data_IF_278514155686
#
_entry.id   IF_278514155686
#
_cell.length_a   1.000
_cell.length_b   1.000
_cell.length_c   1.000
_cell.angle_alpha   90.00
_cell.angle_beta   90.00
_cell.angle_gamma   90.00
#
_symmetry.space_group_name_H-M   'P 1'
#
loop_
_entity.id
_entity.type
_entity.pdbx_description
1 polymer ?
#
# COMPACT_ATOMS: atom_id res chain seq x y z
N UNK A 1 13.15 -3.92 -16.30
CA UNK A 1 12.07 -4.52 -17.20
C UNK A 1 10.83 -4.00 -17.36
N UNK A 2 9.53 -4.64 -18.17
CA UNK A 2 8.16 -4.46 -17.80
C UNK A 2 7.61 -4.47 -16.90
N UNK A 3 7.03 -4.07 -15.78
CA UNK A 3 5.89 -4.54 -14.25
C UNK A 3 4.89 -5.28 -15.05
N UNK A 4 4.67 -6.07 -14.45
CA UNK A 4 3.12 -6.80 -14.58
C UNK A 4 2.51 -5.97 -13.87
N UNK A 5 2.29 -5.68 -12.86
CA UNK A 5 0.90 -4.97 -12.67
C UNK A 5 0.27 -3.56 -13.78
N UNK A 6 1.51 -3.27 -14.65
CA UNK A 6 1.37 -1.90 -14.81
C UNK A 6 0.31 -2.03 -16.25
N UNK A 7 0.15 -3.81 -16.72
CA UNK A 7 -0.46 -3.91 -17.62
C UNK A 7 -2.13 -5.14 -17.16
N UNK A 8 -1.87 -5.04 -16.23
CA UNK A 8 -3.51 -6.17 -15.44
C UNK A 8 -4.59 -5.32 -16.25
N UNK A 9 -4.93 -3.97 -15.64
CA UNK A 9 -5.97 -3.72 -16.06
C UNK A 9 -5.87 -3.20 -17.79
N UNK A 10 -4.80 -3.79 -18.65
CA UNK A 10 -5.18 -3.44 -20.12
C UNK A 10 -5.57 -4.82 -20.53
N UNK A 11 -5.32 -5.93 -19.72
CA UNK A 11 -5.77 -7.11 -19.92
C UNK A 11 -7.22 -7.10 -19.31
N UNK A 12 -7.64 -7.21 -18.05
CA UNK A 12 -8.24 -7.04 -17.60
C UNK A 12 -8.95 -5.72 -16.70
N UNK A 13 -9.90 -4.43 -17.50
CA UNK A 13 -9.92 -3.30 -17.03
C UNK A 13 -10.55 -3.15 -15.38
N UNK A 14 -11.88 -4.15 -15.84
CA UNK A 14 -12.35 -4.29 -14.47
C UNK A 14 -11.85 -4.98 -12.85
N UNK A 15 -10.49 -5.29 -13.00
CA UNK A 15 -9.60 -5.73 -11.98
C UNK A 15 -9.88 -4.44 -10.89
N UNK A 16 -10.14 -4.81 -9.43
CA UNK A 16 -9.55 -3.97 -8.64
C UNK A 16 -8.36 -4.29 -8.40
N UNK A 17 -7.39 -3.61 -8.41
CA UNK A 17 -6.24 -3.52 -7.67
C UNK A 17 -5.77 -2.97 -6.71
N UNK A 18 -5.09 -4.00 -5.61
CA UNK A 18 -4.69 -3.30 -4.43
C UNK A 18 -2.78 -3.66 -4.52
N UNK A 19 -2.46 -2.43 -4.73
CA UNK A 19 -0.78 -2.60 -4.86
C UNK A 19 0.13 -2.34 -3.40
N UNK A 20 0.90 -3.09 -3.14
CA UNK A 20 2.02 -2.79 -1.96
C UNK A 20 3.22 -2.34 -2.24
N UNK A 21 3.76 -1.85 -1.79
CA UNK A 21 5.08 -1.07 -1.35
C UNK A 21 5.78 -0.66 -0.01
N UNK A 22 7.10 -1.12 -0.24
CA UNK A 22 8.17 -0.97 0.38
C UNK A 22 8.95 0.19 0.47
N UNK A 23 9.58 1.03 1.59
CA UNK A 23 9.85 2.09 1.55
C UNK A 23 10.82 2.39 2.58
N UNK A 24 11.98 2.78 2.58
CA UNK A 24 12.74 3.01 3.85
C UNK A 24 13.50 4.40 4.13
N UNK A 25 13.10 4.78 5.66
CA UNK A 25 13.61 5.88 6.37
C UNK A 25 12.95 7.01 5.55
N UNK A 26 11.64 6.73 5.33
CA UNK A 26 11.07 8.54 4.73
C UNK A 26 10.16 9.46 5.29
N UNK A 27 10.01 10.43 5.44
CA UNK A 27 9.00 10.93 6.19
C UNK A 27 7.63 10.18 5.91
N UNK A 28 6.81 10.64 6.76
CA UNK A 28 5.22 10.13 6.77
C UNK A 28 4.52 11.15 5.18
N UNK A 29 5.29 12.35 4.79
CA UNK A 29 4.90 12.63 3.83
C UNK A 29 5.30 12.35 2.86
N UNK A 30 6.44 12.01 2.19
CA UNK A 30 7.51 11.71 1.36
C UNK A 30 6.57 10.01 1.09
N UNK A 31 6.80 9.03 2.06
CA UNK A 31 6.11 7.59 1.85
C UNK A 31 4.63 7.67 1.53
N UNK A 32 3.58 9.08 1.68
CA UNK A 32 2.36 8.59 1.07
C UNK A 32 2.90 9.29 -0.18
N UNK A 33 3.16 10.11 -0.42
CA UNK A 33 3.68 10.49 -1.79
C UNK A 33 4.19 9.44 -3.28
N UNK A 34 5.18 8.96 -2.58
CA UNK A 34 5.77 7.77 -3.38
C UNK A 34 4.99 6.91 -3.75
N UNK A 35 4.12 6.79 -2.67
CA UNK A 35 2.84 5.51 -2.81
C UNK A 35 2.15 6.09 -3.96
N UNK A 36 1.22 7.15 -3.40
CA UNK A 36 -0.16 7.71 -4.85
C UNK A 36 0.87 8.10 -6.05
N UNK A 37 2.34 8.39 -6.02
CA UNK A 37 2.61 8.58 -7.59
C UNK A 37 2.53 6.67 -8.10
N UNK A 38 2.92 5.75 -7.26
CA UNK A 38 3.33 4.72 -8.21
C UNK A 38 1.65 3.73 -7.69
N UNK A 39 1.18 4.51 -7.14
CA UNK A 39 -0.66 3.87 -7.40
C UNK A 39 -1.25 4.52 -8.87
N UNK A 40 -1.25 5.75 -9.15
CA UNK A 40 -1.48 6.42 -10.38
C UNK A 40 -0.63 5.75 -11.76
N UNK A 41 0.89 5.01 -11.57
CA UNK A 41 1.52 4.80 -12.20
C UNK A 41 0.95 3.01 -12.64
N UNK A 42 0.71 2.69 -11.78
CA UNK A 42 -0.19 1.11 -11.95
C UNK A 42 -1.78 1.51 -12.33
N UNK A 43 -2.50 2.48 -12.54
CA UNK A 43 -3.48 2.73 -12.53
C UNK A 43 -4.22 1.63 -11.19
N UNK A 44 -4.14 1.60 -10.09
CA UNK A 44 -4.37 0.61 -8.91
C UNK A 44 -5.24 0.88 -8.29
N UNK A 45 -6.05 0.56 -7.80
CA UNK A 45 -7.20 1.26 -6.91
C UNK A 45 -7.15 1.91 -5.43
N UNK A 46 -6.18 0.76 -4.55
CA UNK A 46 -5.51 1.15 -3.46
C UNK A 46 -4.02 0.99 -3.23
N UNK A 47 -2.98 1.70 -2.86
CA UNK A 47 -1.58 0.98 -2.45
C UNK A 47 -1.63 1.22 -0.71
N UNK A 48 -1.27 -0.06 -0.54
CA UNK A 48 -0.52 0.02 1.08
C UNK A 48 0.73 0.25 0.84
N UNK A 49 1.68 1.10 1.50
CA UNK A 49 2.81 1.49 1.97
C UNK A 49 3.41 1.21 3.43
N UNK A 50 4.68 0.89 3.51
CA UNK A 50 5.65 0.80 5.04
C UNK A 50 6.72 1.17 4.71
N UNK A 51 7.12 1.70 5.86
CA UNK A 51 8.78 1.91 6.47
C UNK A 51 9.51 1.18 6.78
N UNK A 52 10.02 0.32 5.62
CA UNK A 52 10.78 -1.24 6.47
C UNK A 52 11.83 -0.64 7.23
N UNK A 53 12.21 0.53 7.32
CA UNK A 53 13.27 1.31 8.31
C UNK A 53 13.08 1.39 9.86
N UNK A 54 11.36 1.37 9.96
CA UNK A 54 10.84 1.70 11.20
C UNK A 54 10.89 0.04 12.20
N UNK A 55 11.50 0.83 13.21
CA UNK A 55 11.28 -1.03 13.93
C UNK A 55 9.88 -1.35 14.39
N UNK A 56 9.65 -2.66 14.15
CA UNK A 56 8.52 -4.09 13.68
C UNK A 56 7.99 -3.66 12.68
N UNK A 57 8.62 -2.76 11.91
CA UNK A 57 7.11 -2.67 10.51
C UNK A 57 8.06 -3.37 9.86
N UNK A 58 7.37 -4.22 8.61
CA UNK A 58 8.16 -4.83 7.58
C UNK A 58 8.73 -6.75 7.98
N UNK A 59 9.38 -6.64 7.37
CA UNK A 59 10.18 -8.22 7.46
C UNK A 59 10.44 -8.84 8.10
N UNK A 60 10.45 -10.02 8.84
CA UNK A 60 11.34 -10.80 9.88
C UNK A 60 10.27 -10.55 11.11
N UNK A 61 9.22 -9.68 11.04
CA UNK A 61 8.46 -9.42 12.57
C UNK A 61 6.76 -9.54 12.42
N UNK A 62 6.77 -9.86 13.22
CA UNK A 62 4.81 -10.44 13.48
C UNK A 62 3.45 -9.14 13.40
N UNK A 63 4.44 -7.98 13.31
CA UNK A 63 3.83 -6.12 13.45
C UNK A 63 3.76 -5.94 11.90
N UNK A 64 3.35 -4.72 11.80
CA UNK A 64 3.52 -3.77 10.81
C UNK A 64 2.31 -2.64 11.08
N UNK A 65 3.72 -1.59 10.60
CA UNK A 65 2.85 -0.19 10.42
C UNK A 65 2.49 0.20 9.28
N UNK A 66 1.39 0.36 8.39
CA UNK A 66 1.34 0.73 7.22
C UNK A 66 0.33 2.06 6.79
N UNK A 67 0.26 2.86 6.16
CA UNK A 67 -0.66 3.57 5.66
C UNK A 67 -1.48 3.10 3.72
N UNK A 68 -2.74 3.03 4.22
CA UNK A 68 -3.47 2.45 2.85
C UNK A 68 -3.72 4.05 2.06
N UNK A 69 -3.48 3.96 1.00
CA UNK A 69 -3.82 5.09 0.41
C UNK A 69 -4.57 4.96 -1.12
N UNK A 70 -5.87 5.57 -1.06
CA UNK A 70 -6.83 5.66 -2.60
C UNK A 70 -6.34 6.14 -3.77
N UNK A 71 -7.35 6.35 -4.87
CA UNK A 71 -7.33 7.32 -6.18
C UNK A 71 -7.26 8.72 -5.66
N UNK A 72 -8.23 8.55 -4.72
CA UNK A 72 -8.83 10.39 -3.86
C UNK A 72 -7.93 11.09 -3.24
N UNK A 73 -6.99 9.77 -2.69
CA UNK A 73 -5.40 10.21 -1.75
C UNK A 73 -6.07 10.22 -0.50
N UNK A 74 -7.41 9.92 -0.24
CA UNK A 74 -7.44 9.55 1.12
C UNK A 74 -6.48 8.53 2.12
N UNK A 75 -6.14 8.54 3.17
CA UNK A 75 -5.18 7.74 3.52
C UNK A 75 -5.33 7.29 5.03
N UNK A 76 -5.44 5.75 5.04
CA UNK A 76 -6.26 5.08 6.41
C UNK A 76 -4.97 4.95 6.95
N UNK A 77 -4.57 5.35 8.13
CA UNK A 77 -3.03 4.85 8.97
C UNK A 77 -3.55 3.77 9.97
N UNK A 78 -2.91 2.64 9.83
CA UNK A 78 -3.07 1.38 10.57
C UNK A 78 -1.63 1.80 11.32
N UNK A 79 -1.75 2.14 12.95
CA UNK A 79 -0.33 2.14 13.60
C UNK A 79 -0.09 0.67 13.58
N UNK A 80 1.02 0.28 14.17
CA UNK A 80 1.65 -0.30 14.75
C UNK A 80 1.15 -1.60 15.48
N UNK A 81 0.27 -2.84 14.77
CA UNK A 81 -0.28 -3.37 15.33
C UNK A 81 0.14 -5.18 14.25
N UNK A 82 -0.48 -5.95 14.65
CA UNK A 82 -0.16 -7.48 14.87
C UNK A 82 -0.78 -7.57 12.89
N UNK A 83 0.15 -8.08 12.10
CA UNK A 83 0.18 -8.40 10.70
C UNK A 83 -1.59 -8.77 10.26
N UNK A 84 -2.04 -9.91 11.29
CA UNK A 84 -3.08 -10.06 11.07
C UNK A 84 -4.33 -9.30 11.62
N UNK A 85 -4.27 -8.31 11.57
CA UNK A 85 -4.94 -6.90 12.04
C UNK A 85 -4.69 -5.90 11.13
N UNK A 86 -3.12 -6.00 10.54
CA UNK A 86 -3.36 -5.37 9.60
C UNK A 86 -4.11 -5.45 8.13
N UNK A 87 -4.11 -6.96 7.82
CA UNK A 87 -4.39 -7.58 6.84
C UNK A 87 -5.91 -7.55 7.14
N UNK A 88 -6.50 -7.48 8.26
CA UNK A 88 -8.25 -7.49 7.94
C UNK A 88 -8.40 -5.78 7.90
N UNK A 89 -7.62 -4.85 8.04
CA UNK A 89 -7.60 -3.69 7.84
C UNK A 89 -7.65 -3.02 6.33
N UNK A 90 -6.40 -3.89 5.87
CA UNK A 90 -6.71 -3.97 3.89
C UNK A 90 -7.95 -4.51 3.98
N UNK A 91 -8.60 -5.64 4.16
CA UNK A 91 -9.77 -5.75 3.72
C UNK A 91 -10.84 -5.52 4.06
N UNK A 92 -11.08 -4.77 5.20
CA UNK A 92 -12.11 -3.46 5.78
C UNK A 92 -12.43 -2.32 4.31
N UNK A 93 -11.38 -1.66 4.08
CA UNK A 93 -10.46 -0.60 2.85
C UNK A 93 -11.37 -1.32 1.75
N UNK A 94 -11.08 -2.23 1.45
CA UNK A 94 -12.17 -2.84 0.10
C UNK A 94 -12.70 -3.11 0.18
N UNK A 95 -13.84 -3.39 1.23
CA UNK A 95 -15.09 -3.59 0.81
C UNK A 95 -15.81 -2.21 1.03
N UNK A 96 -15.68 -1.27 1.31
CA UNK A 96 -16.13 -0.20 1.23
C UNK A 96 -16.30 0.55 0.01
#
# INVERSE_FOLDING_TARGET
TKKIIDHVKKVSPKTFIVAFRAEYKLSKKDLIESAYKRLLQANADLIVVNDVGKKGAGFGTETNEIFIVDREKKVVHVPLALKREVARKILDVVNE
#
